data_IF_639505014265
#
_entry.id   IF_639505014265
#
_cell.length_a   1.000
_cell.length_b   1.000
_cell.length_c   1.000
_cell.angle_alpha   90.00
_cell.angle_beta   90.00
_cell.angle_gamma   90.00
#
_symmetry.space_group_name_H-M   'P 1'
#
loop_
_entity.id
_entity.type
_entity.pdbx_description
1 polymer ?
#
# COMPACT_ATOMS: atom_id res chain seq x y z
N UNK A 1 16.19 17.90 -7.47
CA UNK A 1 15.61 17.93 -5.64
C UNK A 1 14.86 18.93 -5.26
N UNK A 2 15.29 20.15 -5.69
CA UNK A 2 14.44 21.27 -5.24
C UNK A 2 12.72 21.19 -5.92
N UNK A 3 12.78 21.23 -7.24
CA UNK A 3 11.34 20.40 -8.23
C UNK A 3 10.20 19.79 -6.82
N UNK A 4 10.82 18.33 -6.28
CA UNK A 4 10.25 17.48 -6.07
C UNK A 4 9.58 17.79 -4.46
N UNK A 5 10.95 18.71 -3.94
CA UNK A 5 10.39 19.26 -2.41
C UNK A 5 9.55 20.08 -2.46
N UNK A 6 9.38 21.13 -3.76
CA UNK A 6 8.08 22.14 -3.92
C UNK A 6 7.04 21.12 -3.74
N UNK A 7 7.37 20.16 -4.86
CA UNK A 7 5.52 19.54 -5.24
C UNK A 7 5.50 18.79 -3.81
N UNK A 8 6.37 17.76 -2.98
CA UNK A 8 6.28 17.37 -2.03
C UNK A 8 5.40 18.87 -0.65
N UNK A 9 5.75 19.27 -0.54
CA UNK A 9 5.33 20.49 0.67
C UNK A 9 3.97 20.70 -0.42
N UNK A 10 3.64 21.29 -1.81
CA UNK A 10 2.51 21.66 -2.42
C UNK A 10 1.17 20.22 -1.87
N UNK A 11 1.63 19.23 -2.65
CA UNK A 11 1.33 18.13 -2.08
C UNK A 11 0.68 17.72 -0.70
N UNK A 12 1.50 17.82 0.46
CA UNK A 12 1.16 17.75 1.98
C UNK A 12 0.49 19.11 2.34
N UNK A 13 0.66 19.78 2.26
CA UNK A 13 -0.36 21.17 2.18
C UNK A 13 -2.09 21.83 1.74
N UNK A 14 -2.27 20.46 0.72
CA UNK A 14 -3.21 20.18 -0.09
C UNK A 14 -3.86 19.37 0.57
N UNK A 15 -3.07 18.56 0.75
CA UNK A 15 -3.82 17.41 1.78
C UNK A 15 -3.95 17.66 3.23
N UNK A 16 -3.43 18.35 3.86
CA UNK A 16 -3.51 18.36 5.10
C UNK A 16 -5.23 18.25 5.32
N UNK A 17 -5.54 19.63 5.01
CA UNK A 17 -6.94 19.96 5.70
C UNK A 17 -8.04 18.98 5.04
N UNK A 18 -7.66 18.35 3.99
CA UNK A 18 -9.06 16.98 3.99
C UNK A 18 -8.56 15.70 4.54
N UNK A 19 -6.85 15.53 5.38
CA UNK A 19 -6.85 14.60 6.03
C UNK A 19 -7.08 14.74 7.52
N UNK A 20 -6.82 15.87 7.89
CA UNK A 20 -6.64 16.34 9.21
C UNK A 20 -8.08 17.06 9.55
N UNK A 21 -9.02 16.48 9.83
CA UNK A 21 -10.28 17.30 10.23
C UNK A 21 -10.49 17.47 11.80
N UNK A 22 -10.98 18.54 12.29
CA UNK A 22 -11.61 18.86 13.89
C UNK A 22 -11.70 17.50 14.33
N UNK A 23 -13.00 16.95 13.65
CA UNK A 23 -13.43 15.55 14.33
C UNK A 23 -13.21 14.52 14.54
N UNK A 24 -11.61 14.31 13.66
CA UNK A 24 -10.76 13.10 13.46
C UNK A 24 -9.71 12.78 12.08
N UNK A 25 -9.13 11.94 11.84
CA UNK A 25 -8.74 11.49 10.32
C UNK A 25 -9.45 10.88 9.44
N UNK A 26 -9.74 11.54 8.16
CA UNK A 26 -10.78 11.10 6.97
C UNK A 26 -9.80 9.61 6.42
N UNK A 27 -9.75 8.51 6.44
CA UNK A 27 -8.96 7.62 6.13
C UNK A 27 -10.21 7.15 5.04
N UNK A 28 -10.48 8.00 4.04
CA UNK A 28 -11.57 8.03 3.12
C UNK A 28 -10.49 7.48 1.59
N UNK A 29 -10.93 6.26 0.99
CA UNK A 29 -10.57 6.20 -0.41
C UNK A 29 -9.39 6.78 -0.94
N UNK A 30 -10.11 7.75 -1.04
CA UNK A 30 -9.39 9.35 -1.86
C UNK A 30 -8.33 9.45 -1.30
N UNK A 31 -8.53 9.81 0.10
CA UNK A 31 -7.20 10.19 1.24
C UNK A 31 -5.90 9.67 1.17
N UNK A 32 -6.51 8.19 1.64
CA UNK A 32 -4.94 7.10 1.53
C UNK A 32 -4.62 6.75 -0.27
N UNK A 33 -5.45 6.89 -1.29
CA UNK A 33 -4.63 6.73 -2.44
C UNK A 33 -3.76 8.15 -2.25
N UNK A 34 -4.21 9.03 -2.03
CA UNK A 34 -3.01 10.38 -2.19
C UNK A 34 -2.42 10.43 -0.72
N UNK A 35 -2.63 9.63 0.20
CA UNK A 35 -1.82 9.59 1.42
C UNK A 35 -0.50 8.62 1.12
N UNK A 36 -0.62 7.90 0.17
CA UNK A 36 0.10 6.49 -0.42
C UNK A 36 0.85 7.33 -1.36
N UNK A 37 0.40 8.32 -2.20
CA UNK A 37 1.08 9.23 -3.42
C UNK A 37 2.25 9.75 -2.54
N UNK A 38 2.10 10.36 -1.30
CA UNK A 38 2.79 11.46 -0.64
C UNK A 38 3.94 10.42 0.16
N UNK A 39 3.64 9.12 0.58
CA UNK A 39 4.48 8.68 1.43
C UNK A 39 5.59 7.87 0.31
N UNK A 40 5.27 7.83 -0.90
CA UNK A 40 6.15 7.41 -2.25
C UNK A 40 7.04 8.30 -2.35
N UNK A 41 6.46 9.55 -2.59
CA UNK A 41 7.37 11.24 -2.76
C UNK A 41 8.18 11.01 -1.75
N UNK A 42 7.80 11.20 -0.44
CA UNK A 42 8.25 11.43 0.67
C UNK A 42 9.86 10.05 1.24
N UNK A 43 9.50 9.15 0.69
CA UNK A 43 10.49 8.19 1.08
C UNK A 43 11.37 8.04 -0.35
N UNK A 44 10.85 8.37 -2.07
CA UNK A 44 11.71 8.78 -2.79
C UNK A 44 13.20 9.68 -2.30
N UNK A 45 12.42 11.10 -1.70
CA UNK A 45 13.43 11.98 -1.57
C UNK A 45 14.06 11.75 -0.16
N UNK A 46 13.46 10.97 0.49
CA UNK A 46 14.90 10.45 1.72
C UNK A 46 15.54 9.11 1.20
N UNK A 47 15.49 8.51 -0.07
CA UNK A 47 16.27 7.76 -0.23
C UNK A 47 17.18 8.49 -1.69
N UNK A 48 16.71 9.67 -2.03
CA UNK A 48 17.57 10.39 -2.86
C UNK A 48 18.72 11.16 -2.37
N UNK A 49 18.20 11.95 -1.02
CA UNK A 49 19.02 12.38 0.26
C UNK A 49 20.29 11.18 0.76
N UNK A 50 19.94 9.94 0.82
CA UNK A 50 21.01 9.01 0.78
C UNK A 50 22.00 8.52 -0.49
N UNK A 51 21.71 8.48 -1.37
CA UNK A 51 22.09 8.12 -2.58
C UNK A 51 21.10 8.77 -3.94
N UNK A 52 21.59 9.32 -4.97
CA UNK A 52 21.20 10.08 -6.45
C UNK A 52 21.10 9.16 -7.36
N UNK A 53 19.76 8.14 -7.02
CA UNK A 53 19.60 6.79 -7.63
C UNK A 53 18.00 7.41 -8.68
N UNK A 54 18.84 7.75 -10.51
CA UNK A 54 17.20 8.36 -10.88
C UNK A 54 16.50 7.76 -11.57
N UNK A 55 16.44 6.12 -11.14
CA UNK A 55 15.99 4.51 -11.72
C UNK A 55 14.37 4.94 -10.92
N UNK A 56 14.37 4.85 -9.34
CA UNK A 56 13.11 5.07 -8.85
C UNK A 56 12.32 6.51 -8.71
N UNK A 57 13.19 7.80 -9.44
CA UNK A 57 12.00 8.39 -9.79
C UNK A 57 11.40 8.26 -10.84
N UNK A 58 11.47 7.63 -11.78
CA UNK A 58 10.58 7.54 -13.08
C UNK A 58 9.44 6.67 -12.81
N UNK A 59 9.71 6.02 -11.78
CA UNK A 59 8.24 5.79 -11.25
C UNK A 59 7.45 6.54 -9.92
N UNK A 60 8.01 6.99 -9.14
CA UNK A 60 7.29 8.12 -8.06
C UNK A 60 6.86 9.34 -8.52
N UNK A 61 7.64 9.51 -9.59
CA UNK A 61 7.20 11.33 -10.01
C UNK A 61 5.98 10.88 -11.02
N UNK A 62 5.36 9.75 -11.86
CA UNK A 62 4.14 9.84 -12.09
C UNK A 62 2.78 8.79 -11.23
N UNK A 63 3.10 8.31 -10.03
CA UNK A 63 2.53 7.66 -8.88
C UNK A 63 2.50 8.96 -8.36
N UNK A 64 2.89 9.89 -7.91
CA UNK A 64 2.96 11.44 -7.34
C UNK A 64 1.72 12.25 -7.86
N UNK A 65 2.21 11.92 -9.24
CA UNK A 65 1.17 12.54 -10.24
C UNK A 65 -0.20 12.27 -10.36
N UNK A 66 -0.72 11.12 -10.21
CA UNK A 66 -1.79 10.09 -10.59
C UNK A 66 -2.55 10.22 -8.96
N UNK A 67 -1.64 10.05 -7.85
CA UNK A 67 -2.17 10.08 -6.71
C UNK A 67 -2.85 11.74 -6.17
N UNK A 68 -1.79 12.64 -7.04
CA UNK A 68 -2.15 14.10 -6.56
C UNK A 68 -3.92 14.13 -7.89
N UNK A 69 -3.39 13.80 -8.86
CA UNK A 69 -4.91 14.24 -9.50
C UNK A 69 -6.01 13.65 -9.09
N UNK A 70 -6.18 12.08 -8.26
CA UNK A 70 -7.30 11.12 -8.01
C UNK A 70 -7.76 11.82 -6.86
N UNK A 71 -7.01 12.30 -5.65
CA UNK A 71 -7.37 12.87 -4.47
C UNK A 71 -8.12 14.31 -4.52
N UNK A 72 -7.45 15.15 -5.90
CA UNK A 72 -8.61 15.83 -6.05
C UNK A 72 -10.35 16.01 -6.49
N UNK A 73 -10.00 14.94 -7.53
CA UNK A 73 -10.87 14.88 -8.21
C UNK A 73 -11.94 14.07 -7.62
N UNK A 74 -11.38 12.99 -6.47
CA UNK A 74 -12.48 12.08 -5.90
C UNK A 74 -12.82 13.00 -4.45
N UNK A 75 -14.40 13.36 -5.03
CA UNK A 75 -15.51 13.96 -4.17
C UNK A 75 -16.31 12.88 -3.83
N UNK A 76 -15.54 11.54 -2.22
CA UNK A 76 -16.17 11.08 -1.20
C UNK A 76 -16.90 11.42 -0.17
N UNK A 77 -18.11 10.95 -0.31
CA UNK A 77 -18.93 10.95 0.96
C UNK A 77 -18.13 10.91 2.36
N UNK A 78 -18.38 11.92 3.20
CA UNK A 78 -17.56 12.16 4.29
C UNK A 78 -18.57 11.08 5.26
N UNK A 79 -17.73 9.88 5.78
CA UNK A 79 -18.08 9.18 6.93
C UNK A 79 -16.55 8.96 7.97
N UNK A 80 -17.02 9.81 8.74
CA UNK A 80 -15.73 9.70 9.93
C UNK A 80 -16.00 8.89 10.81
N UNK A 81 -14.44 8.40 10.55
CA UNK A 81 -14.88 7.06 11.79
C UNK A 81 -14.32 7.82 13.04
N UNK A 82 -15.43 8.26 13.88
CA UNK A 82 -15.18 8.95 15.15
C UNK A 82 -14.73 8.52 16.45
N UNK A 83 -14.29 7.12 16.41
CA UNK A 83 -13.97 6.48 17.47
C UNK A 83 -12.83 5.51 17.04
N UNK A 84 -11.84 5.87 16.15
CA UNK A 84 -10.51 5.18 15.62
C UNK A 84 -9.63 5.73 17.42
N UNK A 85 -9.12 4.82 18.15
CA UNK A 85 -7.65 4.99 19.28
C UNK A 85 -6.52 5.73 18.68
N UNK A 86 -5.99 6.86 19.05
CA UNK A 86 -4.76 7.40 18.35
C UNK A 86 -3.55 6.27 17.79
N UNK A 87 -3.74 5.31 18.49
CA UNK A 87 -2.35 3.92 18.28
C UNK A 87 -2.69 3.17 17.54
N UNK A 88 -4.69 2.91 17.12
CA UNK A 88 -4.83 2.21 16.01
C UNK A 88 -4.28 3.22 14.56
N UNK A 89 -4.51 4.29 14.66
CA UNK A 89 -4.46 5.17 13.49
C UNK A 89 -2.86 5.12 13.37
N UNK A 90 -1.92 5.36 14.22
CA UNK A 90 -0.65 5.29 13.88
C UNK A 90 -0.37 3.71 13.62
N UNK A 91 -0.86 2.64 13.63
CA UNK A 91 -0.67 0.96 13.39
C UNK A 91 -1.31 1.59 11.69
N UNK A 92 -2.35 1.92 11.42
CA UNK A 92 -2.61 2.08 10.19
C UNK A 92 -1.56 2.66 8.88
N UNK A 93 -0.65 4.04 9.38
CA UNK A 93 -0.17 4.73 8.87
C UNK A 93 1.30 4.10 8.82
N UNK A 94 1.99 3.29 9.96
CA UNK A 94 3.24 3.04 9.80
C UNK A 94 2.79 1.52 8.92
N UNK A 95 1.95 0.79 8.85
CA UNK A 95 1.51 -0.41 7.84
C UNK A 95 1.81 0.08 6.49
N UNK A 96 0.98 1.33 6.22
CA UNK A 96 1.28 2.07 4.76
C UNK A 96 2.82 2.39 4.62
N UNK A 97 3.21 3.03 5.43
CA UNK A 97 4.40 3.44 5.62
C UNK A 97 5.73 1.78 4.96
N UNK A 98 5.48 1.06 5.66
CA UNK A 98 5.96 -0.17 5.60
C UNK A 98 5.67 -1.00 4.05
N UNK A 99 4.44 -0.78 3.71
CA UNK A 99 3.96 -1.12 2.79
C UNK A 99 4.62 -0.51 1.25
N UNK A 100 4.77 1.13 1.32
CA UNK A 100 5.13 1.71 0.63
C UNK A 100 6.45 1.69 -0.01
N UNK A 101 7.85 1.43 1.21
CA UNK A 101 8.81 1.10 1.52
C UNK A 101 9.00 -0.27 0.60
N UNK A 102 8.27 -1.21 0.90
CA UNK A 102 9.14 -2.72 0.53
C UNK A 102 8.64 -2.70 -1.12
N UNK A 103 7.17 -2.04 -1.24
CA UNK A 103 6.74 -1.96 -2.61
C UNK A 103 8.12 -1.21 -3.89
N UNK A 104 8.49 -0.19 -3.09
CA UNK A 104 9.79 0.19 -3.98
C UNK A 104 11.34 -0.19 -3.78
N UNK A 105 11.30 -1.24 -3.00
CA UNK A 105 12.49 -2.29 -2.85
C UNK A 105 11.90 -3.41 -3.63
N UNK A 106 11.18 -3.74 -3.88
CA UNK A 106 10.63 -4.71 -4.70
C UNK A 106 10.52 -4.16 -6.39
N UNK A 107 10.34 -3.13 -6.48
CA UNK A 107 10.55 -2.58 -8.11
C UNK A 107 12.21 -2.17 -8.11
N UNK A 108 12.63 -1.89 -6.83
CA UNK A 108 14.46 -1.87 -6.73
C UNK A 108 14.97 -3.11 -7.39
N UNK A 109 14.53 -4.18 -6.84
CA UNK A 109 14.96 -5.89 -7.01
C UNK A 109 14.24 -5.94 -8.71
N UNK A 110 13.56 -5.42 -9.17
CA UNK A 110 13.46 -5.89 -10.77
C UNK A 110 14.27 -5.19 -11.72
N UNK A 111 14.74 -3.94 -11.44
CA UNK A 111 15.62 -3.14 -11.88
C UNK A 111 16.87 -3.52 -11.77
N UNK A 112 17.17 -4.41 -10.50
CA UNK A 112 19.12 -4.78 -10.57
C UNK A 112 18.88 -6.32 -10.95
N UNK A 113 17.78 -7.05 -11.12
CA UNK A 113 17.94 -7.55 -12.22
C UNK A 113 17.61 -7.83 -13.43
N UNK A 114 17.02 -6.71 -13.94
CA UNK A 114 17.04 -6.09 -15.54
C UNK A 114 18.18 -5.78 -15.45
N UNK A 115 18.96 -5.17 -15.01
CA UNK A 115 20.53 -4.88 -15.18
C UNK A 115 21.75 -6.21 -14.84
N UNK A 116 21.52 -7.28 -14.42
CA UNK A 116 21.90 -8.69 -14.10
C UNK A 116 22.09 -8.63 -15.15
N UNK A 117 20.51 -9.06 -15.86
CA UNK A 117 20.45 -9.98 -17.43
C UNK A 117 21.11 -8.86 -18.66
N UNK A 118 20.83 -7.70 -18.42
CA UNK A 118 21.62 -6.88 -19.51
C UNK A 118 23.53 -7.33 -19.66
N UNK A 119 24.01 -7.40 -18.26
CA UNK A 119 25.14 -7.56 -18.21
C UNK A 119 25.79 -9.15 -18.26
N UNK A 120 24.85 -10.01 -18.09
CA UNK A 120 24.84 -11.35 -18.82
C UNK A 120 25.06 -11.31 -20.71
N UNK A 121 24.31 -10.72 -21.02
CA UNK A 121 24.07 -11.00 -22.76
C UNK A 121 24.88 -9.67 -23.21
N UNK A 122 26.09 -9.71 -22.73
CA UNK A 122 27.31 -9.37 -23.77
C UNK A 122 27.54 -8.29 -24.50
N UNK A 123 27.86 -7.10 -23.49
CA UNK A 123 28.08 -5.71 -24.00
C UNK A 123 29.58 -6.04 -24.38
N UNK A 124 30.01 -5.65 -25.43
CA UNK A 124 31.67 -6.02 -26.02
C UNK A 124 32.96 -5.01 -25.24
N UNK A 125 32.34 -3.51 -24.86
CA UNK A 125 33.34 -2.79 -24.38
C UNK A 125 34.11 -2.77 -22.93
N UNK A 126 34.78 -3.21 -22.86
CA UNK A 126 35.85 -3.84 -21.59
C UNK A 126 35.95 -2.08 -21.23
N UNK A 127 35.93 -1.26 -21.51
CA UNK A 127 36.60 0.37 -20.94
C UNK A 127 35.82 0.74 -19.91
N UNK A 128 34.35 0.78 -20.02
CA UNK A 128 33.80 1.56 -18.83
C UNK A 128 33.43 0.29 -17.28
N UNK A 129 34.49 -0.54 -17.01
CA UNK A 129 34.72 -1.60 -15.91
C UNK A 129 34.79 -0.74 -14.59
N UNK A 130 35.72 0.91 -14.66
CA UNK A 130 35.97 1.48 -13.60
C UNK A 130 34.55 2.78 -13.22
N UNK A 131 33.85 3.02 -14.53
CA UNK A 131 32.41 4.07 -14.15
C UNK A 131 30.80 3.48 -14.03
N UNK A 132 31.07 1.82 -14.27
CA UNK A 132 29.63 2.05 -13.56
C UNK A 132 29.35 1.97 -12.80
N UNK A 133 28.38 2.72 -12.03
CA UNK A 133 28.34 2.53 -10.50
C UNK A 133 28.05 1.25 -10.17
N UNK A 134 28.71 0.81 -9.11
CA UNK A 134 28.66 -0.58 -8.84
C UNK A 134 27.31 -1.01 -8.27
N UNK A 135 27.13 -2.33 -9.28
CA UNK A 135 26.10 -3.09 -8.78
C UNK A 135 25.89 -3.21 -7.38
N UNK A 136 27.16 -3.20 -6.34
CA UNK A 136 26.55 -3.52 -5.14
C UNK A 136 26.16 -2.21 -4.53
N UNK A 137 26.53 -0.99 -4.94
CA UNK A 137 25.28 0.00 -4.54
C UNK A 137 24.14 0.35 -4.32
N UNK A 138 23.46 -0.35 -6.08
CA UNK A 138 21.60 -0.75 -5.96
C UNK A 138 21.83 -1.67 -5.29
N UNK A 139 22.56 -3.02 -4.69
CA UNK A 139 22.28 -4.09 -4.17
C UNK A 139 22.05 -3.47 -2.67
N UNK A 140 23.41 -2.73 -2.07
CA UNK A 140 23.23 -2.06 -0.81
C UNK A 140 22.00 -1.34 -0.24
N UNK A 141 21.37 -0.20 -1.31
CA UNK A 141 20.22 0.13 -1.22
C UNK A 141 18.90 -0.80 -0.91
N UNK A 142 18.82 -1.90 -2.15
CA UNK A 142 17.97 -2.56 -2.11
C UNK A 142 17.87 -3.39 -0.84
N UNK A 143 18.92 -3.69 0.05
CA UNK A 143 19.02 -4.18 1.66
C UNK A 143 18.63 -2.92 2.40
N UNK A 144 18.84 -1.96 2.45
CA UNK A 144 18.81 -0.76 3.34
C UNK A 144 17.29 -0.56 3.04
N UNK A 145 16.21 -0.54 2.09
CA UNK A 145 15.30 -0.50 1.91
C UNK A 145 14.06 -1.90 2.48
N UNK A 146 14.99 -3.05 2.43
CA UNK A 146 14.35 -3.94 2.74
C UNK A 146 14.36 -3.76 4.67
N UNK A 147 15.09 -3.52 5.26
CA UNK A 147 15.63 -3.58 6.53
C UNK A 147 14.95 -2.12 6.83
N UNK A 148 14.68 -1.21 6.70
CA UNK A 148 13.86 0.04 6.77
C UNK A 148 12.38 -0.66 6.82
N UNK A 149 11.46 -1.22 5.54
CA UNK A 149 10.49 -1.83 5.34
C UNK A 149 10.08 -2.76 6.49
N UNK A 150 11.11 -3.73 7.37
CA UNK A 150 11.00 -4.73 7.88
C UNK A 150 11.06 -4.02 9.30
N UNK A 151 11.73 -3.14 9.89
CA UNK A 151 11.76 -2.18 11.34
C UNK A 151 10.44 -1.63 11.29
N UNK A 152 9.59 -0.96 9.80
CA UNK A 152 8.79 -0.29 10.00
C UNK A 152 7.58 -1.29 10.31
N UNK A 153 7.58 -2.69 9.56
CA UNK A 153 6.54 -3.42 9.87
C UNK A 153 6.26 -4.06 11.00
N UNK A 154 7.36 -4.02 12.03
CA UNK A 154 7.67 -4.88 12.74
C UNK A 154 7.06 -4.49 14.28
N UNK A 155 7.20 -2.70 14.32
CA UNK A 155 6.83 -1.71 15.00
C UNK A 155 5.11 -1.66 14.72
N UNK A 156 4.90 -1.60 13.43
CA UNK A 156 3.41 -1.83 13.00
C UNK A 156 2.99 -2.73 13.65
N UNK A 157 3.34 -4.03 13.63
CA UNK A 157 2.88 -4.93 13.86
C UNK A 157 2.57 -5.06 15.66
N UNK A 158 4.10 -4.63 16.57
CA UNK A 158 3.72 -4.17 18.28
C UNK A 158 2.88 -3.45 18.45
N UNK A 159 2.67 -2.51 17.34
CA UNK A 159 1.15 -1.09 17.92
C UNK A 159 0.23 -1.80 17.82
N UNK A 160 0.13 -3.18 16.51
CA UNK A 160 -1.33 -3.62 16.20
C UNK A 160 -1.84 -4.99 17.07
N UNK A 161 -0.77 -5.50 17.87
CA UNK A 161 -0.93 -6.20 18.94
C UNK A 161 -1.76 -5.56 20.44
N UNK A 162 -1.12 -4.42 20.64
CA UNK A 162 -1.46 -3.61 21.90
C UNK A 162 -3.22 -3.28 21.41
N UNK A 163 -3.43 -2.72 20.14
CA UNK A 163 -4.72 -2.12 20.04
C UNK A 163 -5.77 -2.89 19.12
N UNK A 164 -5.55 -4.68 19.04
CA UNK A 164 -5.79 -5.24 18.20
C UNK A 164 -7.32 -5.70 19.29
N UNK A 165 -6.92 -5.35 20.34
CA UNK A 165 -8.26 -5.75 21.81
C UNK A 165 -9.45 -5.01 21.69
N UNK A 166 -9.12 -3.85 21.21
CA UNK A 166 -10.22 -2.65 20.63
C UNK A 166 -11.40 -3.14 19.34
N UNK A 167 -10.39 -3.77 18.24
CA UNK A 167 -10.73 -3.87 16.98
C UNK A 167 -11.96 -5.11 17.11
N UNK A 168 -11.85 -6.07 18.13
CA UNK A 168 -12.48 -7.38 18.26
C UNK A 168 -14.19 -6.61 19.11
N UNK A 169 -13.74 -5.50 19.61
CA UNK A 169 -15.02 -5.21 20.38
C UNK A 169 -16.47 -4.33 19.46
N UNK A 170 -15.16 -3.86 18.32
CA UNK A 170 -16.17 -3.01 17.42
C UNK A 170 -16.13 -3.43 16.27
N UNK A 171 -15.55 -4.45 15.51
CA UNK A 171 -15.91 -4.75 13.57
C UNK A 171 -16.45 -5.84 13.92
N UNK A 172 -16.74 -7.46 14.99
CA UNK A 172 -17.03 -8.30 14.74
C UNK A 172 -18.43 -8.74 14.78
N UNK A 173 -18.90 -7.61 15.27
CA UNK A 173 -21.07 -8.07 15.46
C UNK A 173 -21.62 -8.02 13.75
N UNK A 174 -20.81 -6.90 12.97
CA UNK A 174 -21.45 -6.79 12.05
C UNK A 174 -21.54 -7.25 10.58
N UNK A 175 -20.27 -7.35 10.66
CA UNK A 175 -19.85 -8.40 9.28
C UNK A 175 -19.71 -9.87 9.51
N UNK A 176 -19.80 -10.72 10.74
CA UNK A 176 -20.27 -12.10 10.71
C UNK A 176 -20.94 -12.66 10.54
N UNK A 177 -22.00 -11.50 11.37
CA UNK A 177 -23.44 -11.99 11.43
C UNK A 177 -24.54 -11.73 9.54
N UNK A 178 -23.54 -11.11 9.21
CA UNK A 178 -24.46 -11.51 8.18
C UNK A 178 -23.96 -12.16 6.54
N UNK A 179 -22.61 -12.68 6.77
CA UNK A 179 -22.09 -14.05 6.30
C UNK A 179 -22.72 -15.02 6.83
N UNK A 180 -23.01 -15.03 8.02
CA UNK A 180 -23.87 -16.69 8.43
C UNK A 180 -25.23 -16.66 8.27
N UNK A 181 -25.57 -15.17 8.39
CA UNK A 181 -27.03 -15.08 7.80
C UNK A 181 -27.55 -15.55 6.40
N UNK A 182 -26.68 -14.90 5.83
CA UNK A 182 -26.88 -15.53 3.96
C UNK A 182 -26.62 -17.14 3.82
N UNK A 183 -25.66 -17.47 4.45
CA UNK A 183 -25.28 -19.23 4.46
C UNK A 183 -26.34 -19.88 4.77
N UNK A 184 -27.01 -19.54 6.00
CA UNK A 184 -28.20 -19.83 6.59
C UNK A 184 -29.80 -20.12 5.51
N UNK A 185 -29.40 -18.70 4.92
CA UNK A 185 -30.64 -18.51 3.95
C UNK A 185 -30.40 -19.35 2.59
N UNK A 186 -29.07 -19.36 2.25
CA UNK A 186 -28.91 -20.02 0.95
C UNK A 186 -28.87 -21.59 1.07
N UNK A 187 -28.38 -22.41 2.51
CA UNK A 187 -28.75 -23.41 2.99
C UNK A 187 -29.84 -24.18 2.94
N UNK A 188 -30.89 -23.08 3.29
CA UNK A 188 -32.33 -23.46 3.20
C UNK A 188 -32.97 -23.24 1.78
N UNK A 189 -32.59 -22.96 1.45
CA UNK A 189 -32.69 -21.97 -0.06
C UNK A 189 -32.76 -23.42 -1.07
N UNK A 190 -31.20 -24.26 -0.97
CA UNK A 190 -30.78 -25.87 -1.36
C UNK A 190 -31.58 -26.37 -1.02
N UNK A 191 -31.69 -26.87 0.75
CA UNK A 191 -32.59 -27.76 1.08
C UNK A 191 -34.09 -27.59 0.72
N UNK A 192 -35.01 -26.66 -0.20
CA UNK A 192 -36.00 -26.66 -0.62
C UNK A 192 -35.57 -27.15 -2.07
N UNK A 193 -34.77 -26.61 -2.88
CA UNK A 193 -35.02 -27.32 -4.09
C UNK A 193 -34.62 -28.51 -4.51
N UNK A 194 -33.50 -29.20 -3.03
CA UNK A 194 -33.27 -30.66 -3.46
C UNK A 194 -34.82 -31.26 -2.84
N UNK A 195 -35.43 -30.70 -2.43
CA UNK A 195 -36.99 -31.56 -2.13
C UNK A 195 -38.10 -31.46 -3.09
N UNK A 196 -37.80 -30.22 -4.06
CA UNK A 196 -38.36 -30.17 -5.28
C UNK A 196 -37.92 -30.96 -6.42
N UNK A 197 -36.76 -31.46 -6.71
CA UNK A 197 -36.14 -32.23 -7.05
C UNK A 197 -36.25 -33.72 -6.76
N UNK A 198 -36.35 -33.85 -6.00
CA UNK A 198 -36.58 -35.50 -5.42
C UNK A 198 -38.03 -35.59 -5.50
N UNK A 199 -38.84 -35.10 -6.28
CA UNK A 199 -40.23 -35.42 -6.45
C UNK A 199 -40.50 -35.64 -8.28
N UNK A 200 -39.27 -35.48 -8.95
CA UNK A 200 -39.65 -35.48 -10.28
C UNK A 200 -38.72 -36.47 -10.62
N UNK A 201 -39.73 -37.59 -10.65
CA UNK A 201 -39.70 -38.75 -10.86
C UNK A 201 -39.40 -38.83 -13.03
N UNK A 202 -38.59 -38.95 -12.98
CA UNK A 202 -37.75 -39.21 -14.52
C UNK A 202 -37.58 -40.93 -14.63
N UNK A 203 -38.48 -41.12 -15.76
CA UNK A 203 -38.47 -42.62 -15.71
C UNK A 203 -37.54 -43.28 -16.19
N UNK A 204 -37.53 -44.65 -16.62
CA UNK A 204 -36.23 -45.55 -16.02
C UNK A 204 -35.30 -45.61 -17.34
N UNK A 205 -34.14 -46.00 -17.08
CA UNK A 205 -32.94 -46.93 -17.90
C UNK A 205 -32.09 -47.43 -16.77
#
# INVERSE_FOLDING_TARGET
MGLLMVGMLAHAALLYPYVVTLYGLNFNLFNIISLISLFFLFFYFLFCLYRPIVSLGILAAPTALVGLTIGYIGRAPYQPITNISIGLEAHILLSLAAYCVLLMAAVQALFLRLQIRELKHHSIHRFWVNKLPSLQSMESLLFDMLLVGFVLLSIALGIGFIYVEDLMAQHIVHKTVFSYCLGYCLGRYWSVIGVLDGGANVPPI
#
